data_IF_102754577927
#
_entry.id   IF_102754577927
#
_cell.length_a   1.000
_cell.length_b   1.000
_cell.length_c   1.000
_cell.angle_alpha   90.00
_cell.angle_beta   90.00
_cell.angle_gamma   90.00
#
_symmetry.space_group_name_H-M   'P 1'
#
loop_
_entity.id
_entity.type
_entity.pdbx_description
1 polymer ?
#
# COMPACT_ATOMS: atom_id res chain seq x y z
N UNK A 1 54.80 47.76 -9.49
CA UNK A 1 55.67 46.44 -10.65
C UNK A 1 54.33 45.41 -10.96
N UNK A 2 53.96 45.45 -12.00
CA UNK A 2 52.81 44.41 -11.61
C UNK A 2 53.44 43.51 -12.63
N UNK A 3 53.12 42.15 -11.55
CA UNK A 3 53.57 40.57 -12.08
C UNK A 3 52.43 39.65 -12.27
N UNK A 4 52.00 39.63 -13.53
CA UNK A 4 51.23 38.66 -13.96
C UNK A 4 51.45 37.25 -14.53
N UNK A 5 50.55 36.42 -13.90
CA UNK A 5 51.10 35.18 -14.28
C UNK A 5 49.62 34.19 -14.78
N UNK A 6 50.09 34.21 -16.29
CA UNK A 6 49.30 33.49 -16.90
C UNK A 6 48.78 32.23 -16.35
N UNK A 7 48.02 31.55 -16.38
CA UNK A 7 47.54 30.03 -16.13
C UNK A 7 46.98 29.59 -17.31
N UNK A 8 47.62 28.79 -18.25
CA UNK A 8 47.11 27.86 -19.34
C UNK A 8 46.36 26.92 -18.84
N UNK A 9 45.23 26.91 -19.27
CA UNK A 9 43.65 25.77 -19.64
C UNK A 9 44.34 24.83 -20.59
N UNK A 10 44.54 23.76 -20.38
CA UNK A 10 44.63 22.44 -21.09
C UNK A 10 43.50 22.10 -21.31
N UNK A 11 42.90 21.82 -21.92
CA UNK A 11 41.43 21.49 -22.60
C UNK A 11 41.86 19.85 -23.25
N UNK A 12 42.01 19.13 -22.62
CA UNK A 12 41.86 17.58 -23.10
C UNK A 12 39.99 17.50 -23.11
N UNK A 13 39.78 17.29 -24.78
CA UNK A 13 38.36 16.79 -25.10
C UNK A 13 39.03 15.05 -25.12
N UNK A 14 38.30 14.25 -24.78
CA UNK A 14 38.12 12.94 -24.80
C UNK A 14 36.57 12.57 -25.24
N UNK A 15 36.54 12.30 -27.07
CA UNK A 15 35.45 12.03 -27.44
C UNK A 15 35.31 10.23 -26.84
N UNK A 16 34.29 9.85 -26.29
CA UNK A 16 33.08 8.39 -26.49
C UNK A 16 32.49 8.13 -27.09
N UNK A 17 32.85 7.68 -27.85
CA UNK A 17 31.60 7.18 -29.42
C UNK A 17 30.66 6.17 -28.39
N UNK A 18 29.55 6.63 -29.07
CA UNK A 18 28.32 6.07 -29.34
C UNK A 18 28.28 4.66 -29.74
N UNK A 19 28.23 3.77 -28.73
CA UNK A 19 27.44 2.24 -29.24
C UNK A 19 26.25 2.33 -29.49
N UNK A 20 25.76 2.32 -30.16
CA UNK A 20 24.02 1.64 -30.12
C UNK A 20 24.38 0.30 -29.67
N UNK A 21 23.35 -0.15 -28.75
CA UNK A 21 22.96 -1.96 -28.95
C UNK A 21 21.74 -2.00 -27.88
N UNK A 22 21.01 -2.19 -29.46
CA UNK A 22 19.39 -2.49 -29.46
C UNK A 22 19.64 -4.33 -29.10
N UNK A 23 19.22 -4.53 -28.01
CA UNK A 23 18.44 -6.32 -27.56
C UNK A 23 17.74 -6.57 -26.36
N UNK A 24 16.58 -6.15 -26.76
CA UNK A 24 15.44 -7.29 -26.36
C UNK A 24 15.53 -7.63 -24.68
N UNK A 25 14.50 -7.21 -24.36
CA UNK A 25 13.80 -7.85 -23.02
C UNK A 25 13.38 -9.53 -23.64
N UNK A 26 13.82 -10.65 -22.49
CA UNK A 26 12.39 -11.15 -22.41
C UNK A 26 12.85 -11.12 -20.74
N UNK A 27 11.25 -11.21 -20.32
CA UNK A 27 10.71 -11.83 -19.04
C UNK A 27 10.96 -13.05 -19.14
N UNK A 28 11.68 -13.87 -18.04
CA UNK A 28 12.05 -15.18 -17.70
C UNK A 28 11.25 -15.31 -16.43
N UNK A 29 10.25 -14.92 -15.86
CA UNK A 29 9.43 -15.65 -14.43
C UNK A 29 10.28 -17.24 -13.86
N UNK A 30 11.32 -16.79 -13.09
CA UNK A 30 12.12 -17.78 -12.05
C UNK A 30 11.10 -17.86 -10.96
N UNK A 31 10.05 -18.95 -10.58
CA UNK A 31 9.42 -19.76 -9.73
C UNK A 31 10.32 -20.44 -9.05
N UNK A 32 10.51 -20.32 -7.62
CA UNK A 32 11.14 -21.61 -6.99
C UNK A 32 12.55 -21.09 -5.81
N UNK A 33 11.82 -20.15 -4.80
CA UNK A 33 12.82 -21.07 -3.24
C UNK A 33 11.57 -20.65 -2.24
N UNK A 34 11.15 -21.91 -2.45
CA UNK A 34 10.32 -22.30 -0.72
C UNK A 34 11.86 -21.91 0.40
N UNK A 35 11.35 -20.92 1.27
CA UNK A 35 11.84 -20.74 2.90
C UNK A 35 10.99 -21.45 3.49
N UNK A 36 11.21 -22.89 4.09
CA UNK A 36 10.79 -23.56 5.55
C UNK A 36 11.01 -22.61 6.67
N UNK A 37 9.71 -22.44 6.91
CA UNK A 37 10.12 -21.68 8.37
C UNK A 37 9.86 -22.52 9.32
N UNK A 38 10.90 -23.14 10.06
CA UNK A 38 10.94 -24.01 11.40
C UNK A 38 10.73 -23.60 12.85
N UNK A 39 9.46 -24.45 13.09
CA UNK A 39 8.45 -23.91 14.00
C UNK A 39 9.27 -24.96 14.96
N UNK A 40 10.35 -23.93 15.90
CA UNK A 40 10.09 -24.61 17.49
C UNK A 40 9.78 -24.98 18.35
N UNK A 41 8.71 -26.01 18.43
CA UNK A 41 7.78 -26.44 19.54
C UNK A 41 8.45 -26.88 20.51
N UNK A 42 8.83 -26.29 21.76
CA UNK A 42 9.41 -26.40 23.22
C UNK A 42 8.26 -27.25 23.27
N UNK A 43 8.66 -28.99 23.33
CA UNK A 43 7.57 -29.60 24.24
C UNK A 43 7.82 -29.61 26.02
N UNK A 44 7.12 -29.84 26.83
CA UNK A 44 7.54 -30.66 28.25
C UNK A 44 6.29 -30.88 28.46
N UNK A 45 6.45 -32.20 28.68
CA UNK A 45 6.45 -33.47 29.14
C UNK A 45 5.73 -33.54 30.94
N UNK A 46 4.14 -33.84 30.71
CA UNK A 46 4.42 -35.18 31.69
C UNK A 46 2.87 -36.29 31.59
N UNK A 47 2.97 -37.41 32.27
CA UNK A 47 2.55 -38.70 31.82
C UNK A 47 1.14 -38.96 32.33
N UNK A 48 0.56 -40.07 32.12
CA UNK A 48 -0.37 -41.41 32.04
C UNK A 48 -1.56 -40.77 32.60
N UNK A 49 -2.51 -41.78 32.61
CA UNK A 49 -2.37 -43.05 32.35
C UNK A 49 -4.68 -43.15 31.98
N UNK A 50 -4.11 -44.54 31.29
CA UNK A 50 -5.53 -45.99 31.30
C UNK A 50 -6.71 -45.05 30.61
N UNK A 51 -6.86 -46.57 29.57
CA UNK A 51 -8.09 -47.51 29.16
C UNK A 51 -9.33 -47.29 29.41
N UNK A 52 -9.91 -47.61 28.17
CA UNK A 52 -10.69 -48.66 28.14
C UNK A 52 -11.53 -48.18 26.59
N UNK A 53 -12.29 -50.21 26.25
CA UNK A 53 -12.65 -50.22 25.04
C UNK A 53 -14.08 -49.82 25.11
N UNK A 54 -14.79 -49.43 23.87
CA UNK A 54 -16.08 -50.90 23.54
C UNK A 54 -16.39 -50.31 22.16
N UNK A 55 -16.07 -51.60 21.08
CA UNK A 55 -17.35 -51.57 20.33
C UNK A 55 -18.12 -51.61 19.66
N UNK A 56 -17.79 -51.82 18.08
CA UNK A 56 -18.55 -52.21 17.05
C UNK A 56 -20.23 -52.09 17.05
N UNK A 57 -20.83 -51.11 16.09
CA UNK A 57 -22.09 -51.54 15.19
C UNK A 57 -22.27 -50.96 13.84
N UNK A 58 -21.63 -51.80 12.91
CA UNK A 58 -22.58 -51.74 11.45
C UNK A 58 -23.51 -51.86 11.58
N UNK A 59 -24.37 -51.08 10.84
CA UNK A 59 -25.80 -51.63 9.89
C UNK A 59 -26.07 -51.04 8.49
N UNK A 60 -25.99 -51.81 7.71
CA UNK A 60 -26.65 -51.75 6.32
C UNK A 60 -28.30 -51.85 6.56
N UNK A 61 -28.77 -51.22 5.22
CA UNK A 61 -29.37 -51.89 4.24
C UNK A 61 -29.94 -50.21 3.25
N UNK A 62 -29.84 -50.87 2.33
CA UNK A 62 -30.10 -51.24 0.69
C UNK A 62 -31.30 -50.77 0.47
N UNK A 63 -31.17 -50.19 -0.57
CA UNK A 63 -31.79 -50.45 -2.04
C UNK A 63 -33.50 -50.20 -1.69
N UNK A 64 -33.58 -49.21 -2.88
CA UNK A 64 -34.92 -49.44 -3.82
C UNK A 64 -35.49 -48.67 -4.73
N UNK A 65 -35.49 -49.03 -5.76
CA UNK A 65 -35.90 -47.99 -7.05
C UNK A 65 -37.31 -48.42 -7.74
N UNK A 66 -37.90 -47.65 -8.48
CA UNK A 66 -38.27 -47.79 -9.58
C UNK A 66 -39.58 -46.88 -9.80
N UNK A 67 -39.72 -46.46 -10.96
CA UNK A 67 -40.73 -45.38 -11.41
C UNK A 67 -42.28 -45.61 -11.65
N UNK A 68 -42.91 -44.27 -11.91
CA UNK A 68 -44.03 -44.54 -12.35
C UNK A 68 -44.48 -43.32 -13.74
N UNK A 69 -44.79 -43.82 -14.61
CA UNK A 69 -45.01 -43.04 -15.97
C UNK A 69 -46.36 -41.60 -16.22
N UNK A 70 -45.92 -40.67 -16.64
CA UNK A 70 -47.43 -40.57 -17.66
C UNK A 70 -48.45 -39.77 -17.32
N UNK A 71 -49.22 -38.84 -17.33
CA UNK A 71 -50.47 -38.54 -17.82
C UNK A 71 -50.25 -37.06 -18.71
N UNK A 72 -50.67 -36.91 -19.57
CA UNK A 72 -50.90 -35.95 -21.12
C UNK A 72 -52.09 -34.77 -20.66
N UNK A 73 -51.95 -33.80 -21.45
CA UNK A 73 -52.50 -33.42 -22.12
C UNK A 73 -53.03 -31.89 -21.84
N UNK A 74 -53.21 -31.15 -22.32
CA UNK A 74 -53.45 -30.41 -23.50
C UNK A 74 -53.07 -28.77 -23.44
N UNK A 75 -52.86 -28.11 -24.69
CA UNK A 75 -53.02 -26.84 -25.29
C UNK A 75 -53.52 -26.04 -24.98
N UNK A 76 -52.98 -24.90 -24.71
CA UNK A 76 -53.49 -23.42 -24.99
C UNK A 76 -51.81 -22.30 -25.10
N UNK A 77 -52.18 -22.00 -26.85
CA UNK A 77 -51.33 -21.03 -27.99
C UNK A 77 -51.84 -19.55 -27.28
N UNK A 78 -50.33 -18.63 -26.23
CA UNK A 78 -50.70 -17.61 -26.15
C UNK A 78 -49.30 -16.94 -27.13
N UNK A 79 -49.31 -15.99 -27.66
CA UNK A 79 -48.19 -15.16 -28.62
C UNK A 79 -47.52 -14.54 -27.26
N UNK A 80 -46.30 -14.50 -27.20
CA UNK A 80 -45.39 -13.32 -26.52
C UNK A 80 -44.73 -12.80 -27.41
N UNK A 81 -44.68 -12.04 -27.63
CA UNK A 81 -43.65 -11.29 -28.33
C UNK A 81 -42.15 -10.83 -27.72
N UNK A 82 -41.52 -11.49 -28.31
CA UNK A 82 -39.74 -11.30 -28.21
C UNK A 82 -39.56 -9.28 -27.98
N UNK A 83 -39.46 -9.33 -26.89
CA UNK A 83 -38.97 -8.07 -26.05
C UNK A 83 -37.31 -8.52 -25.58
N UNK A 84 -36.41 -8.26 -26.36
CA UNK A 84 -34.65 -8.59 -26.21
C UNK A 84 -34.97 -7.69 -24.82
N UNK A 85 -34.62 -8.38 -24.14
CA UNK A 85 -33.96 -7.82 -22.85
C UNK A 85 -32.26 -7.66 -23.10
N UNK A 86 -31.80 -6.24 -23.10
CA UNK A 86 -30.73 -5.97 -23.35
C UNK A 86 -30.27 -6.31 -22.18
N UNK A 87 -29.44 -7.11 -21.59
CA UNK A 87 -28.43 -6.96 -20.38
C UNK A 87 -27.63 -5.65 -20.75
N UNK A 88 -27.83 -4.48 -20.00
CA UNK A 88 -27.00 -3.74 -19.65
C UNK A 88 -26.59 -4.05 -18.41
N UNK A 89 -24.83 -4.71 -18.31
CA UNK A 89 -23.97 -4.81 -17.32
C UNK A 89 -23.81 -3.39 -16.56
N UNK A 90 -24.57 -2.62 -16.20
CA UNK A 90 -24.40 -1.79 -15.31
C UNK A 90 -23.19 -2.11 -15.00
N UNK A 91 -21.86 -1.66 -14.57
CA UNK A 91 -20.60 -1.28 -13.91
C UNK A 91 -21.29 -0.91 -12.84
N UNK A 92 -22.13 -0.70 -12.20
CA UNK A 92 -22.36 0.46 -10.86
C UNK A 92 -20.88 -0.22 -9.95
N UNK A 93 -19.59 1.07 -10.08
CA UNK A 93 -19.05 1.37 -9.16
C UNK A 93 -19.59 1.14 -8.22
N UNK A 94 -19.29 0.44 -6.95
CA UNK A 94 -19.85 0.57 -5.62
C UNK A 94 -19.39 1.96 -4.68
N UNK A 95 -19.82 2.89 -4.84
CA UNK A 95 -19.86 4.37 -3.59
C UNK A 95 -19.66 3.61 -2.28
N UNK A 96 -18.79 3.51 -2.09
CA UNK A 96 -18.11 3.07 -0.58
C UNK A 96 -18.41 4.54 -0.03
N UNK A 97 -19.60 4.49 0.84
CA UNK A 97 -19.58 6.09 1.51
C UNK A 97 -19.17 5.87 3.24
N UNK A 98 -17.58 6.57 3.29
CA UNK A 98 -16.88 6.62 4.67
C UNK A 98 -17.44 7.52 5.86
N UNK A 99 -17.77 7.90 6.88
CA UNK A 99 -17.77 9.21 7.53
C UNK A 99 -16.52 9.50 7.49
N UNK A 100 -16.69 11.12 7.47
CA UNK A 100 -15.57 12.16 7.30
C UNK A 100 -16.01 13.13 8.29
N UNK A 101 -15.08 13.75 8.70
CA UNK A 101 -14.43 14.70 8.84
C UNK A 101 -13.67 15.58 8.81
N UNK A 102 -12.69 16.59 10.09
CA UNK A 102 -11.68 17.28 9.29
C UNK A 102 -10.82 17.91 10.17
N UNK A 103 -9.85 17.85 10.84
CA UNK A 103 -8.85 18.35 11.99
C UNK A 103 -7.94 19.85 11.32
N UNK A 104 -7.27 20.32 12.34
CA UNK A 104 -6.50 21.26 11.74
C UNK A 104 -5.51 21.10 12.67
N UNK A 105 -4.49 21.07 11.84
CA UNK A 105 -2.56 21.07 12.49
C UNK A 105 -2.43 22.39 13.57
N UNK A 106 -2.50 22.27 14.61
CA UNK A 106 -2.11 23.02 15.66
C UNK A 106 -0.86 24.09 15.41
N UNK A 107 0.04 22.93 14.76
CA UNK A 107 1.44 23.10 14.70
C UNK A 107 1.48 24.53 13.46
N UNK A 108 0.78 24.58 12.01
CA UNK A 108 0.85 25.57 11.18
C UNK A 108 -0.36 25.60 10.77
N UNK A 109 -1.69 25.15 10.91
CA UNK A 109 -2.64 25.97 10.77
C UNK A 109 -3.84 25.04 10.09
N UNK A 110 -2.80 24.12 9.38
CA UNK A 110 -3.64 23.13 8.15
C UNK A 110 -4.38 22.32 8.26
N UNK A 111 -5.54 22.50 7.58
CA UNK A 111 -6.60 21.98 7.95
C UNK A 111 -6.79 20.28 7.06
N UNK A 112 -6.35 19.41 7.21
CA UNK A 112 -7.08 17.90 6.90
C UNK A 112 -8.23 17.44 6.89
N UNK A 113 -8.38 16.89 6.08
CA UNK A 113 -9.54 15.79 5.69
C UNK A 113 -9.68 14.35 5.66
N UNK A 114 -10.49 14.13 6.91
CA UNK A 114 -10.18 12.72 7.61
C UNK A 114 -11.47 12.14 7.73
N UNK A 115 -11.01 10.32 7.23
CA UNK A 115 -12.17 9.48 6.53
C UNK A 115 -11.55 8.40 8.02
N UNK A 116 -13.27 7.92 8.34
CA UNK A 116 -13.10 6.78 9.21
C UNK A 116 -13.14 5.71 8.68
N UNK A 117 -12.22 4.27 8.32
CA UNK A 117 -12.44 2.98 7.13
C UNK A 117 -12.32 2.51 8.85
N UNK A 118 -13.22 1.26 8.43
CA UNK A 118 -13.20 0.47 10.07
C UNK A 118 -12.86 0.97 11.13
N UNK A 119 -11.98 0.87 12.10
CA UNK A 119 -12.28 1.56 13.52
C UNK A 119 -11.31 2.48 13.57
N UNK A 120 -10.31 2.98 12.33
CA UNK A 120 -9.31 3.96 12.28
C UNK A 120 -9.95 5.05 11.52
N UNK A 121 -9.52 6.24 11.97
CA UNK A 121 -9.51 7.66 10.94
C UNK A 121 -7.73 8.25 10.42
N UNK A 122 -8.27 8.10 9.37
CA UNK A 122 -7.01 8.34 8.06
C UNK A 122 -7.40 9.74 7.78
N UNK A 123 -5.92 10.22 7.27
CA UNK A 123 -5.75 11.33 6.42
C UNK A 123 -6.67 10.63 5.04
N UNK A 124 -7.42 11.84 4.65
CA UNK A 124 -7.58 11.66 3.24
C UNK A 124 -7.28 12.93 2.37
N UNK A 125 -6.04 13.25 2.77
CA UNK A 125 -4.71 13.97 2.11
C UNK A 125 -3.28 13.51 2.62
N UNK A 126 -2.60 13.32 1.65
CA UNK A 126 -0.67 13.26 2.21
C UNK A 126 -1.12 14.46 3.17
N UNK A 127 0.29 14.56 4.47
CA UNK A 127 1.03 14.86 5.31
C UNK A 127 1.53 16.19 4.31
N UNK A 128 1.30 17.45 4.40
CA UNK A 128 1.88 18.89 4.06
C UNK A 128 2.92 19.45 4.71
N UNK A 129 2.96 19.16 6.08
CA UNK A 129 3.53 19.37 7.18
C UNK A 129 5.33 19.89 7.20
N UNK A 130 5.77 21.16 7.48
CA UNK A 130 7.15 21.20 6.54
C UNK A 130 8.18 21.23 7.85
N UNK A 131 9.07 20.17 7.37
CA UNK A 131 10.10 20.15 8.41
C UNK A 131 11.63 19.23 7.79
N UNK A 132 12.52 19.30 8.37
CA UNK A 132 13.99 19.13 7.55
C UNK A 132 13.79 17.94 6.61
N UNK A 133 14.20 17.52 5.83
CA UNK A 133 14.44 16.21 4.57
C UNK A 133 12.85 16.26 4.52
N UNK A 134 12.09 17.31 4.27
CA UNK A 134 10.76 16.89 3.40
C UNK A 134 10.38 17.86 2.10
N UNK A 135 10.59 17.82 1.36
CA UNK A 135 10.29 18.28 -0.13
C UNK A 135 8.56 18.49 -0.56
N UNK A 136 8.36 19.15 -1.69
CA UNK A 136 7.75 19.19 -2.42
C UNK A 136 8.44 18.70 -3.89
N UNK A 137 7.34 17.95 -4.51
CA UNK A 137 7.59 17.18 -5.78
C UNK A 137 8.28 18.63 -6.53
N UNK A 138 10.00 18.12 -7.06
CA UNK A 138 10.09 19.15 -8.17
C UNK A 138 10.41 20.09 -7.31
N UNK A 139 10.34 20.69 -6.09
CA UNK A 139 11.34 22.01 -5.42
C UNK A 139 9.77 23.15 -5.21
N UNK A 140 8.96 22.26 -6.15
CA UNK A 140 7.65 23.27 -6.33
C UNK A 140 6.62 23.33 -5.41
N UNK A 141 6.24 24.61 -4.67
CA UNK A 141 5.12 24.77 -3.34
C UNK A 141 3.56 24.63 -4.32
N UNK A 142 3.30 24.69 -5.78
CA UNK A 142 2.48 23.97 -6.08
C UNK A 142 1.83 22.74 -5.91
N UNK A 143 2.86 21.72 -6.15
CA UNK A 143 3.06 20.20 -5.62
C UNK A 143 3.01 20.33 -4.10
N UNK A 144 3.48 20.90 -3.53
CA UNK A 144 3.03 20.31 -1.72
C UNK A 144 1.21 20.96 -1.58
N UNK A 145 0.94 21.95 -2.26
CA UNK A 145 -0.54 22.30 -2.48
C UNK A 145 -1.52 21.14 -2.69
N UNK A 146 -0.98 20.67 -4.28
CA UNK A 146 -1.24 19.59 -4.88
C UNK A 146 -1.64 18.05 -4.35
N UNK A 147 -0.45 17.95 -3.50
CA UNK A 147 0.00 16.58 -2.96
C UNK A 147 0.30 16.17 -1.80
N UNK A 148 0.39 17.01 -1.17
CA UNK A 148 1.35 17.26 0.16
C UNK A 148 2.91 16.83 -0.27
N UNK A 149 3.52 16.82 0.92
CA UNK A 149 5.10 16.70 0.69
C UNK A 149 5.82 15.65 1.22
N UNK A 150 6.62 14.88 0.59
CA UNK A 150 7.83 14.26 -0.06
C UNK A 150 8.54 14.26 1.68
N UNK A 151 8.47 13.32 2.75
CA UNK A 151 9.49 12.85 3.40
C UNK A 151 10.60 11.68 3.30
N UNK A 152 11.73 11.72 3.71
CA UNK A 152 12.84 10.99 4.46
C UNK A 152 12.01 10.21 5.09
N UNK A 153 12.15 8.55 5.19
CA UNK A 153 12.23 7.85 6.26
C UNK A 153 12.35 8.64 7.83
N UNK A 154 13.32 8.96 8.55
CA UNK A 154 13.85 9.54 9.28
C UNK A 154 12.84 11.11 10.01
N UNK A 155 13.09 11.54 8.33
CA UNK A 155 11.87 12.86 8.59
C UNK A 155 10.51 11.89 9.00
N UNK A 156 9.70 11.57 8.11
CA UNK A 156 8.15 10.39 9.04
C UNK A 156 8.07 10.10 9.76
N UNK A 157 9.45 9.71 10.46
CA UNK A 157 9.37 8.69 11.73
C UNK A 157 9.77 9.79 13.30
N UNK A 158 9.93 11.43 12.46
CA UNK A 158 9.98 11.75 13.70
C UNK A 158 11.78 12.23 14.08
N UNK A 159 12.47 12.04 13.42
CA UNK A 159 13.56 11.36 13.94
C UNK A 159 15.21 12.31 12.93
N UNK A 160 16.26 12.78 13.26
CA UNK A 160 17.30 13.07 12.33
C UNK A 160 17.72 11.85 11.61
N UNK A 161 18.30 12.17 10.35
CA UNK A 161 18.86 11.07 9.71
C UNK A 161 20.25 10.72 10.35
N UNK A 162 20.52 11.51 11.32
CA UNK A 162 22.11 10.54 12.20
C UNK A 162 21.49 9.57 13.73
N UNK A 163 20.05 9.73 13.59
CA UNK A 163 19.47 8.26 14.18
C UNK A 163 18.85 7.37 13.85
N UNK A 164 18.12 7.75 12.62
CA UNK A 164 17.08 6.95 12.31
C UNK A 164 17.71 7.01 10.31
N UNK A 165 18.83 7.47 9.71
CA UNK A 165 18.78 7.34 8.48
C UNK A 165 19.25 5.93 7.88
N UNK A 166 20.36 6.30 6.68
CA UNK A 166 20.77 5.32 6.08
C UNK A 166 22.29 4.52 6.74
N UNK A 167 22.38 3.21 7.07
CA UNK A 167 22.90 2.73 7.96
C UNK A 167 22.55 3.00 9.14
N UNK A 168 21.47 3.10 9.50
CA UNK A 168 21.10 2.93 11.28
C UNK A 168 19.60 2.32 11.46
N UNK A 169 20.11 1.45 12.88
CA UNK A 169 18.85 0.94 13.10
C UNK A 169 17.93 1.52 13.99
N UNK A 170 16.89 2.31 14.09
CA UNK A 170 16.00 2.84 14.91
C UNK A 170 15.65 2.63 15.74
N UNK A 171 14.81 1.24 15.53
CA UNK A 171 14.04 0.45 16.98
C UNK A 171 13.21 0.94 17.75
N UNK A 172 12.16 1.76 16.63
CA UNK A 172 10.96 2.13 17.30
C UNK A 172 10.15 1.46 17.75
N UNK A 173 9.34 2.11 19.00
CA UNK A 173 8.08 1.73 19.32
C UNK A 173 6.77 1.91 18.76
N UNK A 174 6.31 1.13 18.40
CA UNK A 174 4.72 1.31 17.57
C UNK A 174 3.90 1.61 19.25
N UNK A 175 3.02 2.74 18.57
CA UNK A 175 2.58 3.50 17.89
C UNK A 175 3.76 4.72 17.88
N UNK A 176 4.34 5.03 16.18
CA UNK A 176 5.29 6.12 15.91
C UNK A 176 4.38 7.42 15.46
N UNK A 177 4.50 8.62 16.39
CA UNK A 177 3.20 9.80 16.53
C UNK A 177 4.39 10.36 15.09
N UNK A 178 5.69 10.14 15.24
CA UNK A 178 6.79 10.96 13.73
C UNK A 178 6.04 12.15 13.32
N UNK A 179 6.00 12.31 12.38
CA UNK A 179 5.51 13.65 11.72
C UNK A 179 4.49 14.33 11.56
N UNK A 180 3.27 12.90 12.29
CA UNK A 180 2.11 13.70 12.03
C UNK A 180 1.58 14.27 13.62
N UNK A 181 0.81 14.86 13.49
CA UNK A 181 -0.03 15.57 14.77
C UNK A 181 -0.34 14.87 15.80
N UNK A 182 -0.55 15.68 17.33
CA UNK A 182 -0.33 15.43 18.49
C UNK A 182 -1.99 14.27 17.90
N UNK A 183 -2.37 13.30 18.47
CA UNK A 183 -2.82 12.26 18.55
C UNK A 183 -3.16 11.59 17.30
N UNK A 184 -2.55 11.44 16.56
CA UNK A 184 -1.97 10.88 15.03
C UNK A 184 -0.60 10.08 15.19
N UNK A 185 -0.55 8.85 14.32
CA UNK A 185 0.77 8.43 14.38
C UNK A 185 1.03 7.48 12.80
N UNK A 186 2.50 7.47 12.33
CA UNK A 186 2.97 6.91 11.08
C UNK A 186 2.10 5.64 10.89
N UNK A 187 0.86 5.36 9.92
CA UNK A 187 0.84 3.82 10.03
C UNK A 187 2.21 2.91 9.95
N UNK A 188 1.62 1.69 10.79
CA UNK A 188 2.22 0.48 10.74
C UNK A 188 1.98 -0.13 9.83
N UNK A 189 2.96 -1.53 8.96
CA UNK A 189 2.65 -2.37 8.23
C UNK A 189 1.20 -3.84 8.74
N UNK A 190 0.77 -3.10 10.24
CA UNK A 190 -0.43 -4.08 10.89
C UNK A 190 -1.79 -3.19 10.17
N UNK A 191 -1.95 -1.67 10.56
CA UNK A 191 -2.82 -1.00 9.96
C UNK A 191 -3.04 -0.62 8.65
N UNK A 192 -1.77 -0.70 7.91
CA UNK A 192 -2.20 -1.13 6.51
C UNK A 192 -2.37 -2.39 6.09
N UNK A 193 -2.49 -3.22 6.14
CA UNK A 193 -2.93 -4.59 6.36
C UNK A 193 -3.96 -5.04 6.73
N UNK A 194 -4.52 -4.36 7.58
CA UNK A 194 -6.04 -4.19 8.30
C UNK A 194 -7.01 -3.44 7.48
N UNK A 195 -6.48 -2.45 7.10
CA UNK A 195 -7.03 -1.28 5.73
C UNK A 195 -6.78 -2.35 4.83
N UNK A 196 -5.80 -2.98 4.37
CA UNK A 196 -6.33 -3.33 2.83
C UNK A 196 -7.33 -4.63 2.95
N UNK A 197 -7.71 -5.55 4.27
CA UNK A 197 -7.89 -6.52 4.51
C UNK A 197 -9.60 -6.11 4.51
N UNK A 198 -9.89 -4.93 5.29
CA UNK A 198 -11.18 -4.58 5.55
C UNK A 198 -11.88 -3.93 4.18
N UNK A 199 -10.42 -3.42 3.05
CA UNK A 199 -11.64 -3.22 1.69
C UNK A 199 -11.77 -4.20 0.77
N UNK A 200 -11.28 -5.30 0.94
CA UNK A 200 -11.58 -6.54 0.38
C UNK A 200 -10.23 -7.35 -0.26
N UNK A 201 -8.96 -6.86 0.44
CA UNK A 201 -7.54 -7.58 0.11
C UNK A 201 -6.63 -7.35 -0.83
N UNK A 202 -5.41 -6.72 -0.49
CA UNK A 202 -4.39 -6.84 -1.26
C UNK A 202 -4.46 -6.21 -2.73
N UNK A 203 -5.45 -7.14 -3.24
CA UNK A 203 -5.84 -7.34 -4.76
C UNK A 203 -6.59 -6.08 -5.38
N UNK A 204 -7.46 -5.65 -4.66
CA UNK A 204 -8.50 -4.88 -5.15
C UNK A 204 -8.50 -3.45 -4.44
N UNK A 205 -7.65 -3.32 -3.12
CA UNK A 205 -7.95 -1.96 -2.36
C UNK A 205 -7.24 -0.90 -2.72
N UNK A 206 -5.87 -0.76 -4.09
CA UNK A 206 -5.84 0.18 -4.92
C UNK A 206 -6.76 0.89 -5.55
N UNK A 207 -7.39 -0.38 -6.04
CA UNK A 207 -9.20 0.41 -6.77
C UNK A 207 -10.10 0.59 -5.83
N UNK A 208 -10.12 0.19 -4.59
CA UNK A 208 -10.98 0.69 -3.61
C UNK A 208 -10.83 2.54 -2.67
N UNK A 209 -9.74 2.20 -2.74
CA UNK A 209 -8.66 3.36 -1.86
C UNK A 209 -8.70 5.00 -2.98
N UNK A 210 -9.01 4.58 -4.41
CA UNK A 210 -8.75 5.41 -5.37
C UNK A 210 -9.64 5.90 -5.53
N UNK A 211 -10.71 5.05 -5.63
CA UNK A 211 -12.61 5.39 -6.12
C UNK A 211 -13.22 5.85 -4.83
N UNK A 212 -12.27 5.42 -3.87
CA UNK A 212 -13.67 6.30 -2.86
C UNK A 212 -13.39 7.76 -3.05
N UNK A 213 -14.42 8.44 -3.67
CA UNK A 213 -15.11 9.57 -4.27
C UNK A 213 -14.75 10.88 -2.86
N UNK A 214 -15.20 11.99 -3.68
CA UNK A 214 -15.03 13.01 -2.64
C UNK A 214 -15.54 13.08 -0.95
N UNK A 215 -14.77 12.55 -0.23
CA UNK A 215 -14.50 12.03 1.55
C UNK A 215 -14.65 10.43 1.84
N UNK A 216 -13.84 10.11 0.66
CA UNK A 216 -13.03 8.33 1.13
C UNK A 216 -11.62 8.90 0.84
N UNK A 217 -10.71 7.91 1.38
CA UNK A 217 -9.43 7.63 1.37
C UNK A 217 -8.70 8.71 -0.17
N UNK A 218 -9.33 8.83 -0.86
CA UNK A 218 -8.74 9.92 -1.64
C UNK A 218 -7.24 9.80 -2.21
N UNK A 219 -6.92 8.65 -2.76
CA UNK A 219 -5.61 8.29 -3.23
C UNK A 219 -5.12 9.60 -4.02
N UNK A 220 -3.66 10.17 -3.71
CA UNK A 220 -2.75 11.15 -4.34
C UNK A 220 -1.51 10.48 -4.90
N UNK A 221 -2.01 10.44 -6.32
CA UNK A 221 0.07 10.03 -6.96
C UNK A 221 0.52 11.23 -7.34
N UNK A 222 1.31 11.39 -5.90
CA UNK A 222 2.18 12.23 -5.57
C UNK A 222 3.37 11.89 -6.27
N UNK A 223 3.84 11.07 -6.93
CA UNK A 223 5.40 10.48 -7.33
C UNK A 223 6.33 9.74 -5.84
N UNK A 224 7.29 10.35 -5.89
CA UNK A 224 9.02 10.16 -5.30
C UNK A 224 9.90 11.26 -5.82
N UNK A 225 10.51 10.76 -4.32
CA UNK A 225 12.32 11.06 -4.88
C UNK A 225 12.76 10.05 -4.39
N UNK A 226 13.64 9.41 -5.47
CA UNK A 226 14.16 8.13 -5.39
C UNK A 226 15.99 8.20 -4.65
N UNK A 227 16.45 7.37 -4.49
CA UNK A 227 17.89 7.60 -3.55
C UNK A 227 19.34 8.30 -4.30
N UNK A 228 18.98 8.48 -5.40
CA UNK A 228 19.86 10.05 -6.13
C UNK A 228 19.37 11.45 -6.32
N UNK A 229 18.19 11.09 -5.68
CA UNK A 229 17.46 12.52 -5.25
C UNK A 229 16.91 13.40 -6.68
N UNK A 230 16.29 12.46 -7.70
CA UNK A 230 15.49 12.16 -8.40
C UNK A 230 13.73 12.27 -8.71
N UNK A 231 13.25 13.26 -9.12
CA UNK A 231 11.59 13.12 -9.10
C UNK A 231 11.19 12.51 -9.84
N UNK A 232 10.39 11.27 -9.72
CA UNK A 232 9.93 10.36 -10.21
C UNK A 232 8.10 10.06 -10.21
N UNK A 233 7.50 9.35 -11.32
CA UNK A 233 6.28 9.05 -11.07
C UNK A 233 5.05 9.88 -11.00
N UNK A 234 5.38 10.98 -10.96
CA UNK A 234 4.26 11.98 -10.44
C UNK A 234 2.84 11.93 -11.41
N UNK A 235 1.88 11.67 -10.74
CA UNK A 235 0.44 10.86 -11.56
C UNK A 235 0.02 9.62 -11.46
N UNK A 236 1.65 9.00 -11.71
CA UNK A 236 1.49 7.25 -11.45
C UNK A 236 1.56 6.23 -10.35
N UNK A 237 2.31 6.71 -9.13
CA UNK A 237 2.79 5.96 -8.02
C UNK A 237 1.85 7.35 -7.35
N UNK A 238 1.45 6.01 -5.92
CA UNK A 238 1.30 7.15 -4.31
C UNK A 238 2.18 6.61 -3.82
N UNK A 239 3.55 6.25 -3.22
CA UNK A 239 4.29 5.90 -2.35
C UNK A 239 4.49 6.62 -1.14
N UNK A 240 3.81 5.67 0.19
CA UNK A 240 3.51 6.07 1.47
C UNK A 240 3.89 5.46 2.31
N UNK A 241 4.88 5.73 3.43
CA UNK A 241 5.95 5.35 4.84
C UNK A 241 5.12 4.67 5.41
N UNK A 242 5.47 3.57 5.68
CA UNK A 242 5.08 3.15 6.99
C UNK A 242 6.16 3.35 7.82
N UNK A 243 5.29 3.22 9.42
CA UNK A 243 6.56 3.07 10.51
C UNK A 243 7.29 2.14 10.80
N UNK A 244 7.26 1.11 10.26
CA UNK A 244 7.93 -0.12 10.07
C UNK A 244 9.68 -0.03 9.73
N UNK A 245 10.51 -0.59 10.21
CA UNK A 245 11.85 -0.84 9.71
C UNK A 245 12.27 -1.76 9.16
N UNK A 246 12.88 -2.23 8.22
CA UNK A 246 13.23 -3.06 7.69
C UNK A 246 14.81 -3.97 8.41
N UNK A 247 15.72 -2.18 8.22
CA UNK A 247 17.10 -2.79 8.60
C UNK A 247 17.75 -1.15 8.95
N UNK A 248 19.24 -1.50 8.66
CA UNK A 248 19.86 -0.28 8.22
C UNK A 248 19.18 0.81 7.47
N UNK A 249 19.30 -0.25 6.41
CA UNK A 249 19.46 1.06 5.33
C UNK A 249 18.21 1.42 4.09
N UNK A 250 16.79 0.07 4.44
CA UNK A 250 15.53 0.33 4.24
C UNK A 250 14.40 0.09 5.17
N UNK A 251 13.02 1.23 4.78
CA UNK A 251 12.29 1.08 5.80
C UNK A 251 10.63 0.62 4.73
N UNK A 252 9.57 -0.25 4.80
CA UNK A 252 8.79 -0.54 4.73
C UNK A 252 7.59 0.97 4.43
N UNK A 253 6.92 0.55 2.93
CA UNK A 253 6.43 1.50 2.15
C UNK A 253 5.24 0.93 1.88
N UNK A 254 4.08 1.87 1.38
CA UNK A 254 2.94 1.23 0.42
C UNK A 254 2.93 1.78 -0.37
N UNK A 255 2.86 0.99 -2.01
CA UNK A 255 3.02 1.53 -2.94
C UNK A 255 1.59 0.94 -4.13
N UNK A 256 0.66 2.22 -4.12
CA UNK A 256 -0.31 2.38 -5.37
C UNK A 256 0.01 2.55 -7.02
N UNK A 257 -0.22 2.13 -7.43
CA UNK A 257 -0.31 2.61 -8.85
C UNK A 257 -1.13 2.76 -9.85
N UNK A 258 -1.19 3.32 -10.61
CA UNK A 258 -2.73 3.94 -11.09
C UNK A 258 -3.30 3.09 -11.79
N UNK A 259 -2.68 1.84 -12.55
CA UNK A 259 -2.94 1.16 -13.36
C UNK A 259 -3.20 -0.14 -12.68
N UNK A 260 -3.17 -0.20 -11.63
CA UNK A 260 -3.49 -1.77 -10.71
C UNK A 260 -4.30 -1.51 -10.11
N UNK A 261 -5.04 -2.55 -9.62
CA UNK A 261 -6.05 -2.82 -8.67
C UNK A 261 -5.47 -3.07 -7.02
N UNK A 262 -4.28 -3.66 -7.85
CA UNK A 262 -3.31 -4.47 -6.39
C UNK A 262 -2.50 -3.45 -5.87
N UNK A 263 -2.37 -3.06 -4.38
CA UNK A 263 -1.56 -3.10 -3.89
C UNK A 263 0.01 -3.85 -3.26
N UNK A 264 0.52 -2.63 -3.07
CA UNK A 264 2.46 -3.49 -2.73
C UNK A 264 2.53 -3.05 -1.37
N UNK A 265 3.06 -3.75 -0.26
CA UNK A 265 3.94 -3.39 0.94
C UNK A 265 5.28 -3.87 0.49
N UNK A 266 6.33 -2.82 -0.16
CA UNK A 266 7.61 -3.17 0.27
C UNK A 266 8.88 -2.47 1.04
N UNK A 267 9.75 -2.42 0.35
CA UNK A 267 10.88 -1.90 0.96
C UNK A 267 11.86 -1.06 0.49
N UNK A 268 12.18 -0.08 0.60
CA UNK A 268 12.76 1.20 -0.02
C UNK A 268 14.29 1.84 0.90
N UNK A 269 14.94 2.25 0.45
CA UNK A 269 16.30 2.72 0.97
C UNK A 269 15.56 4.12 1.69
N UNK A 270 16.01 4.51 3.07
CA UNK A 270 15.36 5.64 4.24
C UNK A 270 15.57 6.61 3.79
N UNK A 271 16.42 7.17 2.72
CA UNK A 271 16.51 8.36 1.93
C UNK A 271 15.84 8.64 0.53
N UNK A 272 14.56 7.63 0.27
CA UNK A 272 13.77 8.09 -0.26
C UNK A 272 12.58 9.05 0.03
N UNK A 273 12.17 10.21 -0.69
CA UNK A 273 11.24 10.82 -0.49
C UNK A 273 9.70 10.20 -0.96
N UNK A 274 8.60 9.75 0.19
CA UNK A 274 7.63 9.41 0.46
C UNK A 274 6.60 10.30 0.79
N UNK A 275 5.14 10.16 0.25
CA UNK A 275 4.32 10.88 1.21
C UNK A 275 4.09 9.98 2.90
N UNK A 276 3.37 10.87 3.44
CA UNK A 276 2.76 10.97 4.49
C UNK A 276 1.48 10.47 5.01
N UNK A 277 0.80 9.88 5.09
CA UNK A 277 -0.76 9.77 5.48
C UNK A 277 -0.59 9.03 7.06
N UNK A 278 -1.33 10.11 7.61
CA UNK A 278 -1.46 9.97 9.33
C UNK A 278 -2.90 9.13 10.05
N UNK A 279 -3.10 8.13 10.68
CA UNK A 279 -3.69 7.08 10.96
C UNK A 279 -4.28 7.60 13.19
N UNK A 280 -5.05 7.25 13.35
CA UNK A 280 -5.40 7.23 14.81
C UNK A 280 -6.32 6.45 15.50
N UNK A 281 -6.30 5.31 16.40
CA UNK A 281 -7.49 4.85 17.26
C UNK A 281 -8.90 5.42 16.96
N UNK A 282 -10.00 5.48 17.12
CA UNK A 282 -11.45 5.75 17.86
C UNK A 282 -10.85 5.95 19.18
N UNK A 283 -10.91 7.26 19.72
CA UNK A 283 -10.90 6.91 21.39
C UNK A 283 -12.23 6.61 22.18
#
# INVERSE_FOLDING_TARGET
MKSLYRVALFSTLILVACGDDDSGNPFVANEDSSSSFVLLSSSSSVAESSSSNHEEKKKNLSSSSAPIEDLFSSSSESSVSSSSVQNEESSSSIKVDWPTDSIIDDRDGQKYKIVKIDRLWWFAQNLNYETENSHCYNDSTKYCDKYGRLYTWAAAVGKSEEECGERRVCNLSLPVQGVCPSGWHVPSNYEWNDLFVFVGGDKVAGEVLRNSSEGGFALLYAGRINFAGDFIQEGRSACIWSSNEVGEDDSYYVDFYYTFSKVFLKDADKTDGYSVRCVKDES
#
